data_IF_029810491513
#
_entry.id   IF_029810491513
#
_cell.length_a   1.000
_cell.length_b   1.000
_cell.length_c   1.000
_cell.angle_alpha   90.00
_cell.angle_beta   90.00
_cell.angle_gamma   90.00
#
_symmetry.space_group_name_H-M   'P 1'
#
loop_
_entity.id
_entity.type
_entity.pdbx_description
1 polymer ?
#
# COMPACT_ATOMS: atom_id res chain seq x y z
N UNK A 1 11.14 -12.18 -3.53
CA UNK A 1 11.80 -10.64 -3.37
C UNK A 1 12.00 -10.61 -2.47
N UNK A 2 13.13 -9.66 -2.21
CA UNK A 2 13.45 -8.86 -0.66
C UNK A 2 12.48 -7.59 -1.17
N UNK A 3 11.71 -7.06 -0.10
CA UNK A 3 11.33 -5.46 -0.17
C UNK A 3 11.74 -4.61 -0.07
N UNK A 4 11.96 -3.57 -0.88
CA UNK A 4 12.59 -2.74 -0.93
C UNK A 4 12.60 -1.78 0.44
N UNK A 5 14.05 -1.51 0.59
CA UNK A 5 14.28 -0.85 2.31
C UNK A 5 13.78 0.26 3.02
N UNK A 6 13.23 0.73 2.06
CA UNK A 6 12.32 2.20 2.30
C UNK A 6 10.51 1.77 2.73
N UNK A 7 10.34 1.09 2.46
CA UNK A 7 8.97 0.44 2.37
C UNK A 7 8.80 -0.94 3.21
N UNK A 8 9.63 -1.31 3.89
CA UNK A 8 9.89 -2.85 4.40
C UNK A 8 9.34 -3.07 5.18
N UNK A 9 9.44 -1.45 7.00
CA UNK A 9 9.26 -1.54 7.70
C UNK A 9 7.27 -1.40 7.75
N UNK A 10 7.00 -0.47 7.10
CA UNK A 10 5.09 -0.09 6.84
C UNK A 10 4.98 -1.48 6.53
N UNK A 11 5.36 -2.59 5.37
CA UNK A 11 4.55 -3.24 5.30
C UNK A 11 4.72 -4.90 6.29
N UNK A 12 6.17 -4.64 7.41
CA UNK A 12 5.85 -5.34 8.26
C UNK A 12 4.70 -5.69 9.33
N UNK A 13 4.58 -3.75 9.31
CA UNK A 13 3.87 -3.31 11.00
C UNK A 13 2.12 -3.82 9.97
N UNK A 14 1.80 -3.57 8.86
CA UNK A 14 0.49 -3.78 8.34
C UNK A 14 0.43 -5.47 8.34
N UNK A 15 1.01 -6.18 7.93
CA UNK A 15 1.12 -7.59 8.12
C UNK A 15 1.32 -8.34 9.30
N UNK A 16 1.55 -7.77 10.51
CA UNK A 16 1.64 -8.27 11.72
C UNK A 16 -0.07 -7.52 12.51
N UNK A 17 -0.42 -6.53 11.98
CA UNK A 17 -1.77 -5.97 11.88
C UNK A 17 -2.58 -7.02 11.46
N UNK A 18 -2.41 -7.90 10.79
CA UNK A 18 -3.32 -8.91 10.37
C UNK A 18 -4.01 -8.24 8.68
N UNK A 19 -3.10 -7.45 8.29
CA UNK A 19 -3.47 -6.58 6.87
C UNK A 19 -2.76 -7.65 5.83
N UNK A 20 -3.42 -7.89 4.62
CA UNK A 20 -2.98 -8.52 3.75
C UNK A 20 -2.40 -7.50 2.41
N UNK A 21 -1.38 -7.59 2.29
CA UNK A 21 -0.45 -6.56 1.27
C UNK A 21 -0.31 -7.75 -0.10
N UNK A 22 -0.24 -6.94 -1.12
CA UNK A 22 -0.15 -8.04 -1.88
C UNK A 22 1.09 -7.03 -2.70
N UNK A 23 1.38 -6.30 -3.31
CA UNK A 23 2.74 -5.22 -3.45
C UNK A 23 2.92 -4.57 -3.24
N UNK A 24 4.27 -3.63 -3.23
CA UNK A 24 5.00 -2.54 -2.13
C UNK A 24 5.74 -1.88 -3.08
N UNK A 25 6.24 -1.05 -3.32
CA UNK A 25 7.15 0.10 -4.13
C UNK A 25 7.32 1.07 -2.94
N UNK A 26 8.78 1.22 -3.12
CA UNK A 26 9.39 2.64 -2.59
C UNK A 26 9.47 3.75 -3.24
N UNK A 27 9.28 3.22 -4.16
CA UNK A 27 8.46 4.54 -4.97
C UNK A 27 10.04 5.46 -5.64
N UNK A 28 10.42 6.38 -7.27
CA UNK A 28 11.20 6.84 -7.19
C UNK A 28 11.66 6.99 -8.91
N UNK A 29 12.32 7.11 -9.27
CA UNK A 29 12.84 7.81 -10.74
C UNK A 29 12.91 6.00 -11.73
N UNK A 30 12.40 5.95 -12.33
CA UNK A 30 12.18 4.55 -13.04
C UNK A 30 11.51 3.60 -12.41
N UNK A 31 10.09 3.56 -10.84
CA UNK A 31 9.80 2.84 -10.79
C UNK A 31 8.13 3.13 -11.18
N UNK A 32 7.23 2.09 -10.73
CA UNK A 32 5.73 2.24 -11.04
C UNK A 32 4.98 3.19 -10.76
N UNK A 33 5.35 3.87 -9.56
CA UNK A 33 4.57 4.61 -8.04
C UNK A 33 5.98 5.51 -8.06
N UNK A 34 5.62 6.62 -8.38
CA UNK A 34 5.99 7.94 -8.27
C UNK A 34 6.34 8.26 -6.53
N UNK A 35 5.27 7.56 -5.57
CA UNK A 35 5.39 8.03 -4.28
C UNK A 35 5.21 6.29 -3.61
N UNK A 36 6.26 6.45 -2.74
CA UNK A 36 6.35 4.70 -1.68
C UNK A 36 4.70 4.62 -1.54
N UNK A 37 4.34 3.36 -2.06
CA UNK A 37 2.59 2.70 -1.92
C UNK A 37 3.00 1.01 -1.58
N UNK A 38 2.18 1.06 -1.23
CA UNK A 38 1.39 -0.52 -0.31
C UNK A 38 0.27 -1.01 -1.23
N UNK A 39 -0.09 -1.97 -1.95
CA UNK A 39 -1.24 -2.21 -2.15
C UNK A 39 -1.81 -3.31 -1.63
N UNK A 40 -3.11 -3.41 -0.73
CA UNK A 40 -3.53 -4.23 -0.31
C UNK A 40 -4.62 -4.78 -0.10
N UNK A 41 -5.84 -6.30 -0.55
CA UNK A 41 -6.57 -6.58 -0.75
C UNK A 41 -7.40 -6.29 0.55
N UNK A 42 -8.77 -6.50 0.29
CA UNK A 42 -9.96 -6.88 1.47
C UNK A 42 -11.19 -5.90 0.98
N UNK A 43 -11.71 -6.17 2.66
CA UNK A 43 -12.95 -5.41 1.89
C UNK A 43 -13.29 -3.53 1.93
N UNK A 44 -14.17 -2.81 1.65
CA UNK A 44 -14.34 -1.57 1.81
C UNK A 44 -14.20 -1.06 2.93
N UNK A 45 -13.57 -1.54 3.75
CA UNK A 45 -13.16 -0.83 5.26
C UNK A 45 -11.55 -0.62 5.02
N UNK A 46 -10.90 -1.91 4.68
CA UNK A 46 -9.28 -2.41 4.67
C UNK A 46 -8.38 -1.25 4.72
N UNK A 47 -8.62 -0.14 4.13
CA UNK A 47 -8.15 0.96 3.31
C UNK A 47 -7.91 1.72 4.73
N UNK A 48 -8.90 1.71 5.10
CA UNK A 48 -8.97 2.81 6.75
C UNK A 48 -8.74 2.03 7.64
N UNK A 49 -8.67 0.80 7.84
CA UNK A 49 -7.94 0.07 8.75
C UNK A 49 -6.44 0.36 8.88
N UNK A 50 -5.76 -0.16 7.57
CA UNK A 50 -4.55 -0.41 6.89
C UNK A 50 -3.90 1.42 7.06
N UNK A 51 -4.36 2.49 7.40
CA UNK A 51 -4.46 3.91 7.41
C UNK A 51 -4.21 4.33 9.20
N UNK A 52 -5.24 3.53 9.65
CA UNK A 52 -4.97 3.93 11.29
C UNK A 52 -3.91 3.20 12.12
N UNK A 53 -3.77 2.13 11.19
CA UNK A 53 -2.47 1.19 11.61
C UNK A 53 -1.04 1.75 11.61
N UNK A 54 -0.71 2.24 10.38
CA UNK A 54 0.40 3.10 9.96
C UNK A 54 0.31 4.08 10.63
N UNK A 55 -0.59 5.14 10.86
CA UNK A 55 -0.47 6.01 11.89
C UNK A 55 -0.34 5.95 13.32
N UNK A 56 -1.01 4.80 13.85
CA UNK A 56 -0.76 4.39 15.40
C UNK A 56 0.82 4.08 15.85
N UNK A 57 1.31 3.47 14.09
CA UNK A 57 2.76 3.29 14.07
C UNK A 57 3.53 4.19 13.68
N UNK A 58 3.35 5.61 13.89
CA UNK A 58 3.91 6.85 13.70
C UNK A 58 4.81 6.99 11.92
N UNK A 59 4.10 6.14 11.57
CA UNK A 59 4.15 6.56 9.84
C UNK A 59 3.05 7.63 9.48
N UNK A 60 3.69 8.03 8.38
CA UNK A 60 3.25 8.81 7.67
C UNK A 60 2.23 9.00 6.46
N UNK A 61 1.06 8.34 5.95
CA UNK A 61 0.41 8.30 4.87
C UNK A 61 -0.19 9.42 4.33
N UNK A 62 -0.02 9.65 3.26
CA UNK A 62 -0.15 11.01 2.14
C UNK A 62 -1.85 10.75 1.75
N UNK A 63 -2.35 9.21 1.54
CA UNK A 63 -3.34 9.06 1.16
C UNK A 63 -3.46 7.59 0.83
N UNK A 64 -4.83 6.97 1.15
CA UNK A 64 -5.73 6.02 0.32
C UNK A 64 -6.32 6.46 -0.58
N UNK A 65 -6.28 5.02 -1.69
CA UNK A 65 -7.03 4.88 -3.14
C UNK A 65 -7.62 3.90 -3.10
N UNK A 66 -9.01 3.85 -3.10
CA UNK A 66 -9.29 2.39 -3.82
C UNK A 66 -9.80 2.46 -5.06
N UNK A 67 -8.65 0.90 -5.78
CA UNK A 67 -8.70 0.99 -7.37
C UNK A 67 -9.13 0.21 -8.09
N UNK A 68 -9.52 0.03 -8.79
CA UNK A 68 -10.15 -0.93 -10.06
C UNK A 68 -9.16 -1.03 -11.17
N UNK A 69 -8.18 -1.90 -11.49
CA UNK A 69 -7.32 -1.92 -12.51
C UNK A 69 -7.83 -2.66 -13.61
N UNK A 70 -7.46 -2.74 -15.14
CA UNK A 70 -7.77 -3.19 -16.11
C UNK A 70 -6.73 -4.33 -16.81
N UNK A 71 -7.04 -5.70 -16.15
CA UNK A 71 -5.35 -6.46 -16.25
C UNK A 71 -6.55 -7.33 -17.75
N UNK A 72 -6.04 -7.62 -18.71
CA UNK A 72 -6.06 -8.27 -19.83
C UNK A 72 -7.38 -7.64 -20.23
N UNK A 73 -7.76 -6.71 -20.20
CA UNK A 73 -9.00 -6.23 -20.75
C UNK A 73 -10.14 -6.51 -19.66
N UNK A 74 -9.74 -7.34 -18.32
CA UNK A 74 -10.84 -7.18 -17.35
C UNK A 74 -11.02 -6.10 -16.47
N UNK A 75 -12.08 -5.64 -15.48
CA UNK A 75 -12.37 -4.64 -14.53
C UNK A 75 -11.71 -6.14 -13.63
N UNK A 76 -10.55 -5.23 -12.79
CA UNK A 76 -9.83 -6.32 -11.93
C UNK A 76 -9.65 -5.50 -10.22
N UNK A 77 -10.06 -6.47 -9.49
CA UNK A 77 -10.21 -5.43 -7.74
C UNK A 77 -11.24 -5.62 -7.20
N UNK A 78 -11.43 -4.81 -6.22
CA UNK A 78 -10.79 -3.31 -5.93
C UNK A 78 -9.56 -3.60 -5.17
N UNK A 79 -9.13 -3.10 -5.30
CA UNK A 79 -7.76 -3.10 -4.21
C UNK A 79 -7.67 -1.76 -3.25
N UNK A 80 -7.14 -1.77 -2.50
CA UNK A 80 -6.44 -0.39 -1.63
C UNK A 80 -4.61 0.17 -1.87
N UNK A 81 -4.79 0.76 -2.69
CA UNK A 81 -2.79 1.92 -2.19
C UNK A 81 -3.05 2.63 -0.53
N UNK A 82 -2.09 2.49 -0.29
CA UNK A 82 -1.70 3.12 0.88
C UNK A 82 -0.50 3.96 0.72
N UNK A 83 -0.42 5.14 0.34
CA UNK A 83 0.58 6.36 0.15
C UNK A 83 1.01 6.83 0.69
N UNK A 84 2.76 6.71 0.80
CA UNK A 84 2.95 7.61 1.92
C UNK A 84 3.67 8.89 1.12
N UNK A 85 4.08 9.73 1.91
CA UNK A 85 5.35 10.90 1.59
C UNK A 85 6.71 10.27 0.97
N UNK A 86 7.19 10.59 -0.13
CA UNK A 86 8.69 10.54 -0.79
C UNK A 86 9.33 11.10 0.92
N UNK A 87 10.37 10.75 1.66
CA UNK A 87 11.26 11.03 2.28
C UNK A 87 12.52 12.17 2.07
#
# INVERSE_FOLDING_TARGET
MPLDEGIAEAVHILRAAGIETIESCEGGEGHPFHEPTIRLCGGPGEGFRAYGVAVRAGRQPRAIARIWTVDDGELTGPYWDLIFRSG
#
